data_IF_911280757889
#
_entry.id   IF_911280757889
#
_cell.length_a   1.000
_cell.length_b   1.000
_cell.length_c   1.000
_cell.angle_alpha   90.00
_cell.angle_beta   90.00
_cell.angle_gamma   90.00
#
_symmetry.space_group_name_H-M   'P 1'
#
loop_
_entity.id
_entity.type
_entity.pdbx_description
1 polymer ?
#
# COMPACT_ATOMS: atom_id res chain seq x y z
N UNK A 1 -6.57 -2.24 -22.15
CA UNK A 1 -7.57 -3.09 -20.89
C UNK A 1 -7.46 -1.81 -20.06
N UNK A 2 -8.55 -2.14 -19.40
CA UNK A 2 -8.34 -1.27 -17.91
C UNK A 2 -8.25 -2.16 -16.73
N UNK A 3 -7.83 -1.79 -15.64
CA UNK A 3 -7.60 -2.74 -14.85
C UNK A 3 -8.28 -1.47 -13.32
N UNK A 4 -8.44 -2.26 -11.95
CA UNK A 4 -8.85 -1.44 -10.54
C UNK A 4 -7.70 -2.50 -9.58
N UNK A 5 -7.57 -1.73 -8.66
CA UNK A 5 -6.48 -1.82 -7.96
C UNK A 5 -7.00 -1.80 -6.26
N UNK A 6 -8.20 -2.49 -5.82
CA UNK A 6 -8.49 -2.53 -4.74
C UNK A 6 -7.42 -1.62 -3.37
N UNK A 7 -7.31 -1.02 -2.76
CA UNK A 7 -6.58 0.06 -1.70
C UNK A 7 -7.54 0.22 -0.37
N UNK A 8 -8.41 -0.10 -0.28
CA UNK A 8 -9.62 0.29 0.63
C UNK A 8 -9.41 -0.37 2.04
N UNK A 9 -8.26 -0.76 2.37
CA UNK A 9 -8.35 -1.84 3.95
C UNK A 9 -7.93 -1.27 4.99
N UNK A 10 -8.09 -1.59 6.07
CA UNK A 10 -7.95 -0.97 7.21
C UNK A 10 -6.27 -0.65 7.50
N UNK A 11 -5.70 -2.06 6.59
CA UNK A 11 -3.98 -1.83 7.10
C UNK A 11 -3.95 -2.73 8.43
N UNK A 12 -5.02 -3.19 9.24
CA UNK A 12 -4.63 -3.69 10.48
C UNK A 12 -3.49 -4.60 10.93
N UNK A 13 -2.44 -4.73 9.66
CA UNK A 13 -1.37 -6.54 10.08
C UNK A 13 -0.06 -5.55 9.84
N UNK A 14 0.32 -4.03 9.28
CA UNK A 14 1.17 -3.57 8.92
C UNK A 14 1.18 -2.43 9.76
N UNK A 15 0.58 -2.34 10.82
CA UNK A 15 0.02 -0.33 11.22
C UNK A 15 1.34 0.21 11.25
N UNK A 16 2.93 -0.26 12.12
CA UNK A 16 4.17 0.64 12.20
C UNK A 16 3.74 1.51 10.84
N UNK A 17 4.30 0.97 9.73
CA UNK A 17 4.18 1.59 8.94
C UNK A 17 2.98 2.59 8.08
N UNK A 18 1.78 2.05 8.38
CA UNK A 18 0.36 1.73 7.98
C UNK A 18 -0.41 3.55 8.61
N UNK A 19 0.61 3.64 9.72
CA UNK A 19 0.01 4.56 10.62
C UNK A 19 0.41 5.99 10.29
N UNK A 20 1.71 6.36 9.38
CA UNK A 20 2.63 7.21 8.71
C UNK A 20 1.75 7.47 7.06
N UNK A 21 1.55 6.57 6.27
CA UNK A 21 1.09 6.37 5.14
C UNK A 21 0.33 5.08 4.60
N UNK A 22 -0.93 5.62 3.65
CA UNK A 22 -1.90 4.19 3.23
C UNK A 22 -0.33 2.89 2.62
N UNK A 23 -1.31 2.09 3.22
CA UNK A 23 -0.59 0.42 2.67
C UNK A 23 -0.13 0.48 1.38
N UNK A 24 -0.89 0.95 0.61
CA UNK A 24 -0.47 0.61 -1.03
C UNK A 24 0.28 1.65 -1.63
N UNK A 25 1.38 2.35 -0.79
CA UNK A 25 2.23 3.87 -0.42
C UNK A 25 3.72 3.27 0.22
N UNK A 26 3.26 2.51 1.10
CA UNK A 26 4.81 1.47 1.83
C UNK A 26 5.90 1.08 0.84
N UNK A 27 7.22 1.54 1.15
CA UNK A 27 8.16 1.07 -0.07
C UNK A 27 8.60 -0.49 0.17
N UNK A 28 8.98 -0.72 -0.93
CA UNK A 28 9.60 -1.95 -1.31
C UNK A 28 10.37 -2.09 -2.28
N UNK A 29 11.67 -2.86 -2.13
CA UNK A 29 12.31 -2.09 -2.86
C UNK A 29 13.10 -0.85 -3.18
N UNK A 30 12.75 0.19 -2.34
CA UNK A 30 12.68 1.54 -3.02
C UNK A 30 11.45 2.32 -3.80
N UNK A 31 10.67 1.25 -4.16
CA UNK A 31 9.19 1.98 -4.54
C UNK A 31 8.06 1.41 -3.69
N UNK A 32 6.89 2.56 -3.96
CA UNK A 32 5.36 2.18 -3.68
C UNK A 32 5.53 0.64 -3.93
N UNK A 33 4.56 0.13 -3.31
CA UNK A 33 4.09 -0.95 -3.15
C UNK A 33 2.97 -1.50 -4.41
N UNK A 34 2.11 -0.22 -4.63
CA UNK A 34 1.63 -0.09 -6.20
C UNK A 34 2.78 -0.14 -7.45
N UNK A 35 3.47 0.17 -7.41
CA UNK A 35 4.53 0.07 -8.26
C UNK A 35 4.64 -1.51 -8.64
N UNK A 36 4.05 -2.23 -8.11
CA UNK A 36 4.99 -4.06 -8.74
C UNK A 36 3.49 -4.43 -8.15
#
# INVERSE_FOLDING_TARGET
MKAVILAGGLASRLSEETHLKPKPMVEIGGRPILWH
#
